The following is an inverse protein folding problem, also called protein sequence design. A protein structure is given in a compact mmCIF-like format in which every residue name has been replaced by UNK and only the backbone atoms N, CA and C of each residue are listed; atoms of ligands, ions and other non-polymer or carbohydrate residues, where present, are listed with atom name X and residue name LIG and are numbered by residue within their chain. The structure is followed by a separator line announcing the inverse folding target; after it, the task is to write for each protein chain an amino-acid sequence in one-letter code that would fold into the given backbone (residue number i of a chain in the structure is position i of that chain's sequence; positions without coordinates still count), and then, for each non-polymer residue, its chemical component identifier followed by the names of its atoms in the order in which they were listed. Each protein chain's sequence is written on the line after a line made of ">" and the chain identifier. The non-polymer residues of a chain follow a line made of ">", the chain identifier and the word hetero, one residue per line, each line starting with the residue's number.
data_IF_717844136503
#
_entry.id   IF_717844136503
#
_cell.length_a   1.000
_cell.length_b   1.000
_cell.length_c   1.000
_cell.angle_alpha   90.00
_cell.angle_beta   90.00
_cell.angle_gamma   90.00
#
_symmetry.space_group_name_H-M   'P 1'
#
loop_
_entity.id
_entity.type
_entity.pdbx_description
1 polymer ?
#
# COMPACT_ATOMS: atom_id res chain seq x y z
N UNK A 1 -9.55 0.58 15.60
CA UNK A 1 -9.53 -0.70 14.49
C UNK A 1 -9.55 -1.94 15.22
N UNK A 2 -10.89 -2.10 15.51
CA UNK A 2 -10.77 -3.86 15.74
C UNK A 2 -11.15 -4.55 14.96
N UNK A 3 -9.89 -5.29 14.54
CA UNK A 3 -10.04 -6.68 13.61
C UNK A 3 -9.38 -8.14 14.36
N UNK A 4 -9.56 -8.94 13.53
CA UNK A 4 -9.37 -10.58 13.65
C UNK A 4 -8.08 -10.75 13.05
N UNK A 5 -8.03 -12.21 14.08
CA UNK A 5 -6.95 -13.04 13.18
C UNK A 5 -7.28 -12.94 11.75
N UNK A 6 -6.23 -13.09 10.65
CA UNK A 6 -6.53 -12.91 8.89
C UNK A 6 -7.39 -11.74 8.16
N UNK A 7 -7.82 -10.96 8.90
CA UNK A 7 -7.88 -9.72 8.34
C UNK A 7 -7.18 -8.68 8.27
N UNK A 8 -7.85 -8.04 6.91
CA UNK A 8 -6.64 -7.06 6.21
C UNK A 8 -6.71 -5.64 6.73
N UNK A 9 -5.70 -5.08 7.49
CA UNK A 9 -5.64 -3.47 7.72
C UNK A 9 -4.94 -2.76 6.69
N UNK A 10 -5.22 -1.79 6.98
CA UNK A 10 -5.10 -0.82 5.98
C UNK A 10 -4.75 0.53 6.39
N UNK A 11 -3.21 1.10 6.41
CA UNK A 11 -2.68 1.94 6.65
C UNK A 11 -1.80 2.87 6.01
N UNK A 12 -2.24 3.93 5.51
CA UNK A 12 -1.88 4.96 4.55
C UNK A 12 -0.97 5.46 4.73
N UNK A 13 -0.48 5.77 6.18
CA UNK A 13 0.86 6.60 6.74
C UNK A 13 1.75 5.83 7.62
N UNK A 14 2.37 4.67 6.97
CA UNK A 14 3.40 3.61 7.46
C UNK A 14 4.34 4.13 8.64
N UNK A 15 5.25 5.29 8.25
CA UNK A 15 6.07 6.04 9.09
C UNK A 15 7.17 4.90 8.78
N UNK A 16 7.41 4.55 10.30
CA UNK A 16 8.56 3.66 11.01
C UNK A 16 8.31 1.93 10.74
N UNK A 17 6.90 1.98 10.27
CA UNK A 17 6.16 0.54 10.09
C UNK A 17 6.19 -0.39 11.10
N UNK A 18 5.29 0.68 12.19
CA UNK A 18 4.71 -0.39 13.26
C UNK A 18 3.71 -0.84 13.42
N UNK A 19 2.76 -0.70 12.33
CA UNK A 19 2.15 -1.55 12.38
C UNK A 19 2.04 -2.59 11.54
N UNK A 20 3.33 -3.03 10.27
CA UNK A 20 3.39 -4.26 9.87
C UNK A 20 3.71 -4.92 11.01
N UNK A 21 5.14 -4.62 12.29
CA UNK A 21 5.35 -5.53 12.82
C UNK A 21 4.03 -6.14 13.45
N UNK A 22 3.33 -5.17 14.37
CA UNK A 22 2.11 -5.66 15.08
C UNK A 22 1.59 -6.51 14.43
N UNK A 23 1.01 -6.32 12.79
CA UNK A 23 0.45 -7.17 11.94
C UNK A 23 0.54 -8.79 11.85
N UNK A 24 2.02 -8.69 11.73
CA UNK A 24 3.25 -9.96 11.79
C UNK A 24 2.75 -10.78 13.10
N UNK A 25 3.17 -10.28 14.51
CA UNK A 25 3.27 -10.40 15.90
C UNK A 25 1.43 -10.94 15.73
N UNK A 26 0.35 -10.38 15.07
CA UNK A 26 -1.29 -10.69 15.22
C UNK A 26 -1.38 -11.65 14.19
N UNK A 27 -0.65 -12.39 13.16
CA UNK A 27 -0.86 -12.86 12.33
C UNK A 27 -2.00 -12.58 11.53
N UNK A 28 -1.73 -10.93 11.22
CA UNK A 28 -2.71 -10.24 10.30
C UNK A 28 -2.24 -9.95 9.47
N UNK A 29 -2.70 -9.90 8.05
CA UNK A 29 -2.16 -9.11 6.56
C UNK A 29 -2.48 -7.21 6.66
N UNK A 30 -1.20 -6.96 6.34
CA UNK A 30 -1.48 -5.57 6.44
C UNK A 30 -1.07 -5.15 5.19
N UNK A 31 -1.59 -3.94 4.15
CA UNK A 31 -1.36 -2.98 3.03
C UNK A 31 -1.29 -1.49 3.61
N UNK A 32 0.14 -1.43 3.16
CA UNK A 32 0.67 -0.37 4.07
C UNK A 32 1.41 0.96 2.94
N UNK A 33 1.22 2.19 2.98
CA UNK A 33 1.44 3.11 1.96
C UNK A 33 2.62 4.60 2.52
N UNK A 34 3.77 4.75 1.96
CA UNK A 34 4.51 5.43 2.56
C UNK A 34 5.21 6.08 1.41
N UNK A 35 5.33 7.44 1.71
CA UNK A 35 5.61 8.28 0.63
C UNK A 35 6.81 8.72 0.49
N UNK A 36 7.65 8.77 1.64
CA UNK A 36 8.93 8.08 1.52
C UNK A 36 9.68 7.72 1.45
N UNK A 37 10.64 7.19 0.06
CA UNK A 37 11.36 5.99 0.20
C UNK A 37 12.40 5.87 0.99
N UNK A 38 13.20 6.57 1.65
CA UNK A 38 14.27 6.15 2.55
C UNK A 38 13.31 5.59 3.53
N UNK A 39 12.20 5.98 3.69
CA UNK A 39 11.01 5.51 5.02
C UNK A 39 10.71 4.02 4.22
N UNK A 40 10.21 3.66 2.87
CA UNK A 40 9.96 2.79 3.17
C UNK A 40 11.02 1.35 2.87
N UNK A 41 12.65 1.71 2.74
CA UNK A 41 13.57 0.74 3.33
C UNK A 41 13.68 0.81 4.45
N UNK A 42 13.65 1.44 5.42
CA UNK A 42 13.49 1.48 6.85
C UNK A 42 12.62 0.51 6.98
N UNK A 43 11.59 0.65 6.47
CA UNK A 43 10.64 -0.17 7.09
C UNK A 43 10.10 -1.99 6.60
N UNK A 44 11.14 -2.04 5.31
CA UNK A 44 11.34 -3.14 4.52
C UNK A 44 12.67 -3.58 5.45
N UNK A 45 13.41 -3.34 5.81
CA UNK A 45 14.69 -3.40 6.76
C UNK A 45 14.00 -4.12 8.06
N UNK A 46 13.63 -3.18 8.47
CA UNK A 46 12.74 -3.46 9.93
C UNK A 46 11.81 -5.13 9.80
N UNK A 47 11.13 -4.83 8.66
CA UNK A 47 10.27 -6.23 8.54
C UNK A 47 11.13 -7.30 8.81
N UNK A 48 11.96 -7.74 7.78
CA UNK A 48 12.92 -8.41 7.34
C UNK A 48 14.03 -8.94 7.83
N UNK A 49 14.11 -8.33 9.25
CA UNK A 49 14.72 -8.24 10.40
C UNK A 49 14.43 -8.91 11.03
N UNK A 50 12.91 -8.43 11.64
CA UNK A 50 11.84 -9.33 12.59
C UNK A 50 11.50 -10.41 12.40
N UNK A 51 11.12 -10.93 11.07
CA UNK A 51 10.57 -12.28 10.70
C UNK A 51 11.43 -12.96 10.06
N UNK A 52 13.10 -12.83 9.68
CA UNK A 52 14.22 -13.64 9.06
C UNK A 52 13.73 -13.91 7.46
N UNK A 53 12.69 -13.12 7.48
CA UNK A 53 11.56 -13.60 5.31
C UNK A 53 12.39 -12.35 4.72
N UNK A 54 12.68 -12.47 3.66
CA UNK A 54 13.10 -11.87 2.48
C UNK A 54 12.09 -11.24 1.49
N UNK A 55 11.93 -9.46 2.16
CA UNK A 55 10.90 -9.21 1.05
C UNK A 55 11.05 -9.18 -0.20
N UNK A 56 9.97 -9.27 -1.34
CA UNK A 56 10.09 -9.32 -2.63
C UNK A 56 9.13 -8.29 -3.38
N UNK A 57 10.13 -7.36 -3.81
CA UNK A 57 9.69 -6.31 -4.92
C UNK A 57 8.18 -7.03 -6.27
N UNK A 58 7.08 -6.28 -5.93
CA UNK A 58 6.15 -6.42 -7.12
C UNK A 58 6.80 -5.59 -8.50
N UNK A 59 7.12 -6.33 -9.39
CA UNK A 59 7.27 -5.23 -10.88
C UNK A 59 5.88 -4.51 -10.82
N UNK A 60 5.98 -3.06 -11.70
CA UNK A 60 4.93 -2.42 -11.50
C UNK A 60 4.16 -3.03 -12.93
N UNK A 61 2.58 -3.41 -12.70
CA UNK A 61 2.13 -3.60 -13.94
C UNK A 61 1.97 -2.43 -14.56
N UNK A 62 1.53 -2.48 -15.81
CA UNK A 62 1.74 -1.16 -16.69
C UNK A 62 0.42 -1.27 -17.13
N UNK A 63 -0.34 -0.54 -16.00
CA UNK A 63 -2.17 -0.49 -16.48
C UNK A 63 -2.34 0.54 -17.66
N UNK A 64 -3.10 -0.52 -19.00
CA UNK A 64 -3.18 0.37 -20.44
C UNK A 64 -4.19 1.22 -20.17
N UNK A 65 -3.81 2.94 -19.69
CA UNK A 65 -4.70 3.66 -19.91
C UNK A 65 -5.95 3.61 -20.49
N UNK A 66 -6.42 3.27 -20.44
CA UNK A 66 -7.69 4.18 -21.53
C UNK A 66 -8.32 5.20 -21.30
N UNK A 67 -7.94 6.11 -22.06
CA UNK A 67 -7.88 7.25 -22.41
C UNK A 67 -10.09 7.49 -22.49
N UNK A 68 -10.54 7.32 -21.36
CA UNK A 68 -12.14 7.83 -22.02
C UNK A 68 -12.16 9.13 -22.41
N UNK A 69 -11.84 9.57 -23.51
CA UNK A 69 -12.30 11.33 -23.73
C UNK A 69 -14.36 11.60 -22.97
N UNK A 70 -14.05 12.40 -22.68
CA UNK A 70 -15.40 12.97 -22.28
C UNK A 70 -15.48 13.94 -23.17
N UNK A 71 -16.09 13.91 -24.24
CA UNK A 71 -16.33 15.21 -24.71
C UNK A 71 -17.18 15.98 -23.96
N UNK A 72 -16.77 16.96 -23.49
CA UNK A 72 -17.98 18.57 -23.24
C UNK A 72 -18.75 18.57 -24.19
N UNK A 73 -20.14 18.37 -24.21
CA UNK A 73 -21.12 18.83 -25.11
C UNK A 73 -21.76 19.97 -24.15
N UNK A 74 -21.10 21.40 -24.79
CA UNK A 74 -22.57 22.58 -24.82
C UNK A 74 -23.02 22.47 -25.53
N UNK A 75 -24.36 22.67 -25.60
CA UNK A 75 -25.27 22.95 -26.36
C UNK A 75 -25.46 24.70 -26.66
N UNK A 76 -25.20 24.79 -27.91
CA UNK A 76 -25.30 26.15 -28.26
C UNK A 76 -26.96 26.69 -28.34
N UNK A 77 -27.43 27.22 -27.78
CA UNK A 77 -28.95 27.76 -27.98
C UNK A 77 -29.06 28.82 -29.12
N UNK A 78 -30.03 28.54 -30.01
CA UNK A 78 -30.30 29.67 -31.16
C UNK A 78 -30.62 30.67 -30.61
#
# INVERSE_FOLDING_TARGET
>A
NNTTRGDSVYDPFCGSGTSLIAAEMLERAVIALELDPLLCDVIVDRWQTFTGKKARRQPVKKTKKKAKQRARKTPRKK
#
